data_IF_314720673470
#
_entry.id   IF_314720673470
#
_cell.length_a   1.000
_cell.length_b   1.000
_cell.length_c   1.000
_cell.angle_alpha   90.00
_cell.angle_beta   90.00
_cell.angle_gamma   90.00
#
_symmetry.space_group_name_H-M   'P 1'
#
loop_
_entity.id
_entity.type
_entity.pdbx_description
1 polymer ?
#
# COMPACT_ATOMS: atom_id res chain seq x y z
N UNK A 1 -20.35 -7.81 21.47
CA UNK A 1 -21.71 -7.59 22.47
C UNK A 1 -22.50 -7.21 21.44
N UNK A 2 -23.81 -8.85 21.44
CA UNK A 2 -24.90 -8.28 20.84
C UNK A 2 -25.79 -7.61 21.58
N UNK A 3 -26.43 -6.35 21.29
CA UNK A 3 -27.07 -5.76 22.05
C UNK A 3 -28.56 -6.81 22.18
N UNK A 4 -29.30 -7.02 23.30
CA UNK A 4 -30.69 -7.64 22.84
C UNK A 4 -31.96 -6.80 22.67
N UNK A 5 -31.59 -5.92 22.17
CA UNK A 5 -32.54 -5.03 21.62
C UNK A 5 -32.57 -5.22 19.97
N UNK A 6 -31.48 -5.76 19.26
CA UNK A 6 -30.86 -5.73 18.01
C UNK A 6 -31.94 -6.52 16.97
N UNK A 7 -32.47 -5.77 16.49
CA UNK A 7 -33.47 -5.97 15.82
C UNK A 7 -32.69 -6.39 13.89
N UNK A 8 -32.92 -7.37 13.15
CA UNK A 8 -31.93 -7.52 11.97
C UNK A 8 -31.83 -6.55 11.18
N UNK A 9 -30.93 -6.38 10.58
CA UNK A 9 -30.43 -4.94 9.73
C UNK A 9 -31.37 -5.20 8.70
N UNK A 10 -31.81 -3.96 8.22
CA UNK A 10 -32.10 -4.00 6.38
C UNK A 10 -30.65 -4.03 5.10
N UNK A 11 -31.08 -4.62 4.62
CA UNK A 11 -29.77 -4.56 3.19
C UNK A 11 -29.28 -3.12 2.72
N UNK A 12 -29.86 -1.84 3.42
CA UNK A 12 -29.23 -0.52 3.23
C UNK A 12 -28.46 -0.29 4.71
N UNK A 13 -28.82 -1.09 5.45
CA UNK A 13 -27.87 -0.77 7.27
C UNK A 13 -26.82 -1.37 7.14
N UNK A 14 -27.37 -2.56 6.64
CA UNK A 14 -25.56 -3.62 6.71
C UNK A 14 -24.98 -2.99 5.54
N UNK A 15 -24.85 -1.98 4.94
CA UNK A 15 -23.92 -0.80 4.19
C UNK A 15 -23.41 0.17 5.07
N UNK A 16 -23.66 0.44 6.43
CA UNK A 16 -23.11 1.32 7.22
C UNK A 16 -22.20 1.19 7.78
N UNK A 17 -21.12 2.04 7.62
CA UNK A 17 -19.54 2.22 7.99
C UNK A 17 -18.87 1.22 9.43
N UNK A 18 -20.19 1.42 10.26
CA UNK A 18 -20.30 0.81 11.75
C UNK A 18 -20.33 -0.80 11.34
N UNK A 19 -20.95 -1.10 10.18
CA UNK A 19 -21.34 -2.55 10.05
C UNK A 19 -20.60 -2.96 9.40
N UNK A 20 -19.39 -2.08 8.56
CA UNK A 20 -18.50 -2.76 7.71
C UNK A 20 -16.99 -2.79 8.77
N UNK A 21 -16.64 -4.10 8.54
CA UNK A 21 -15.46 -4.35 9.13
C UNK A 21 -14.49 -2.91 8.27
N UNK A 22 -13.38 -2.69 9.10
CA UNK A 22 -12.82 -1.51 8.61
C UNK A 22 -11.60 -2.02 7.58
N UNK A 23 -11.33 -1.42 6.09
CA UNK A 23 -11.05 -1.29 5.20
C UNK A 23 -9.42 -1.78 5.37
N UNK A 24 -8.97 -3.03 5.36
CA UNK A 24 -7.64 -3.21 5.66
C UNK A 24 -6.57 -2.18 5.16
N UNK A 25 -7.08 -1.30 3.98
CA UNK A 25 -6.52 -0.30 3.57
C UNK A 25 -6.55 1.22 3.89
N UNK A 26 -7.56 1.09 5.13
CA UNK A 26 -7.85 1.94 5.79
C UNK A 26 -7.18 2.23 7.07
N UNK A 27 -6.35 1.25 7.72
CA UNK A 27 -5.36 1.54 8.55
C UNK A 27 -4.04 2.44 7.97
N UNK A 28 -3.98 2.46 6.84
CA UNK A 28 -2.88 2.94 6.66
C UNK A 28 -1.41 2.12 6.76
N UNK A 29 -0.91 2.38 5.88
CA UNK A 29 0.95 1.88 6.01
C UNK A 29 1.86 2.68 6.84
N UNK A 30 2.35 2.29 7.76
CA UNK A 30 3.40 3.37 8.64
C UNK A 30 4.42 3.01 7.69
N UNK A 31 4.69 4.58 7.35
CA UNK A 31 6.44 4.43 6.63
C UNK A 31 7.43 4.04 7.30
N UNK A 32 8.70 3.91 7.38
CA UNK A 32 10.02 3.69 7.77
C UNK A 32 10.27 4.92 8.29
N UNK A 33 10.59 4.62 9.66
CA UNK A 33 11.04 6.03 10.67
C UNK A 33 12.43 6.79 9.68
N UNK A 34 13.06 5.78 9.30
CA UNK A 34 14.24 6.49 8.87
C UNK A 34 14.18 6.71 7.15
N UNK A 35 15.29 7.95 6.91
CA UNK A 35 14.51 8.28 5.18
C UNK A 35 15.95 7.30 4.80
N UNK A 36 15.26 7.03 3.26
CA UNK A 36 16.24 6.32 2.51
C UNK A 36 17.20 7.10 1.44
N UNK A 37 18.32 6.15 0.85
CA UNK A 37 19.03 7.13 -0.04
C UNK A 37 18.13 6.74 -1.44
N UNK A 38 18.04 8.18 -2.15
CA UNK A 38 17.93 7.83 -3.40
C UNK A 38 19.01 7.37 -4.52
N UNK A 39 18.95 6.59 -4.20
CA UNK A 39 20.69 5.77 -4.84
C UNK A 39 20.35 4.89 -5.99
N UNK A 40 18.95 4.90 -6.49
CA UNK A 40 18.89 3.85 -7.49
C UNK A 40 19.29 4.54 -9.12
N UNK A 41 18.94 4.43 -9.98
CA UNK A 41 19.29 4.56 -11.04
C UNK A 41 17.60 5.50 -11.91
N UNK A 42 18.18 6.86 -12.52
CA UNK A 42 17.25 7.81 -12.78
C UNK A 42 16.65 8.77 -11.62
N UNK A 43 17.40 8.77 -10.80
CA UNK A 43 17.50 10.22 -9.95
C UNK A 43 17.97 11.25 -10.89
N UNK A 44 18.92 11.09 -11.62
CA UNK A 44 19.33 12.42 -12.44
C UNK A 44 18.48 12.53 -13.88
N UNK A 45 18.49 14.11 -14.55
CA UNK A 45 18.15 14.04 -15.74
C UNK A 45 19.41 13.44 -17.02
N UNK A 46 20.41 12.59 -16.74
CA UNK A 46 21.64 12.38 -17.43
C UNK A 46 21.21 10.37 -17.60
N UNK A 47 20.60 10.12 -16.55
CA UNK A 47 20.50 9.00 -16.39
C UNK A 47 18.92 8.32 -17.12
N UNK A 48 18.37 9.36 -16.67
CA UNK A 48 16.85 9.19 -17.12
C UNK A 48 16.88 8.66 -18.84
N UNK A 49 17.68 9.92 -19.34
CA UNK A 49 17.68 9.79 -20.90
C UNK A 49 18.68 8.83 -21.35
N UNK A 50 19.56 7.83 -20.26
CA UNK A 50 20.24 6.82 -20.68
C UNK A 50 19.81 5.68 -20.92
N UNK A 51 19.20 6.02 -19.70
CA UNK A 51 17.99 4.31 -19.19
C UNK A 51 18.88 3.38 -19.01
N UNK A 52 18.41 2.53 -17.75
CA UNK A 52 19.46 1.31 -17.45
C UNK A 52 19.51 0.08 -18.36
N UNK A 53 20.52 -0.69 -17.57
CA UNK A 53 20.99 -1.64 -19.08
C UNK A 53 19.82 -2.55 -18.65
N UNK A 54 19.49 -3.40 -19.60
CA UNK A 54 19.19 -4.81 -19.04
C UNK A 54 19.25 -5.37 -18.29
N UNK A 55 20.96 -5.72 -18.01
CA UNK A 55 22.00 -6.60 -17.51
C UNK A 55 21.58 -6.07 -15.91
N UNK A 56 21.59 -4.77 -15.34
CA UNK A 56 21.19 -4.21 -14.68
C UNK A 56 19.44 -4.40 -13.78
N UNK A 57 18.90 -4.11 -14.76
CA UNK A 57 17.56 -4.83 -14.08
C UNK A 57 17.83 -6.11 -13.55
N UNK A 58 18.29 -6.90 -14.64
CA UNK A 58 17.74 -8.19 -13.99
C UNK A 58 18.90 -8.68 -12.90
N UNK A 59 19.48 -7.99 -12.54
CA UNK A 59 20.76 -8.47 -10.97
C UNK A 59 19.81 -7.77 -10.13
N UNK A 60 18.76 -6.45 -10.13
CA UNK A 60 17.75 -6.53 -9.27
C UNK A 60 17.21 -7.47 -8.44
N UNK A 61 16.33 -8.44 -9.47
CA UNK A 61 15.06 -9.53 -9.92
C UNK A 61 15.90 -10.57 -8.69
N UNK A 62 17.05 -10.65 -8.53
CA UNK A 62 17.46 -11.24 -7.74
C UNK A 62 17.14 -11.68 -5.90
N UNK A 63 16.75 -12.06 -5.02
CA UNK A 63 16.76 -12.00 -4.07
C UNK A 63 17.94 -11.96 -3.50
N UNK A 64 18.31 -11.18 -1.94
CA UNK A 64 19.26 -10.98 -1.71
C UNK A 64 19.24 -11.82 0.22
#
# INVERSE_FOLDING_TARGET
>A
MTDPNERPLDETEQLDEDELDVDPLEQGVEPPEHWSGADRHGTTKRELREGETLDERLAQEEPE
#
